data_IF_568111669894
#
_entry.id   IF_568111669894
#
_cell.length_a   1.000
_cell.length_b   1.000
_cell.length_c   1.000
_cell.angle_alpha   90.00
_cell.angle_beta   90.00
_cell.angle_gamma   90.00
#
_symmetry.space_group_name_H-M   'P 1'
#
loop_
_entity.id
_entity.type
_entity.pdbx_description
1 polymer ?
#
# COMPACT_ATOMS: atom_id res chain seq x y z
N UNK A 1 18.85 32.62 -3.13
CA UNK A 1 17.68 31.74 -4.36
C UNK A 1 17.57 30.15 -3.68
N UNK A 2 16.05 30.09 -3.05
CA UNK A 2 15.96 28.60 -2.57
C UNK A 2 15.92 27.50 -3.49
N UNK A 3 16.78 26.75 -2.99
CA UNK A 3 16.86 25.60 -4.39
C UNK A 3 15.56 24.85 -4.45
N UNK A 4 14.94 25.64 -5.62
CA UNK A 4 13.42 24.45 -5.99
C UNK A 4 13.46 22.99 -5.66
N UNK A 5 12.27 22.65 -5.01
CA UNK A 5 12.65 21.40 -4.65
C UNK A 5 11.57 20.41 -6.21
N UNK A 6 12.62 20.19 -6.97
CA UNK A 6 11.87 19.73 -8.44
C UNK A 6 11.17 18.24 -8.24
N UNK A 7 10.69 17.78 -7.73
CA UNK A 7 9.26 16.88 -7.51
C UNK A 7 8.70 16.67 -8.72
N UNK A 8 9.06 16.12 -10.09
CA UNK A 8 8.07 15.98 -10.70
C UNK A 8 6.71 15.05 -10.62
N UNK A 9 5.59 16.32 -10.68
CA UNK A 9 4.83 15.62 -10.20
C UNK A 9 3.58 14.77 -11.14
N UNK A 10 4.46 14.18 -12.48
CA UNK A 10 4.22 13.48 -12.96
C UNK A 10 4.50 12.23 -12.23
N UNK A 11 5.82 11.80 -11.73
CA UNK A 11 6.44 10.41 -11.39
C UNK A 11 5.74 10.62 -9.97
N UNK A 12 5.37 11.83 -9.65
CA UNK A 12 4.86 10.97 -7.62
C UNK A 12 3.76 10.99 -8.00
N UNK A 13 2.56 11.33 -9.04
CA UNK A 13 1.35 10.66 -8.94
C UNK A 13 1.60 9.50 -9.56
N UNK A 14 2.15 8.94 -10.67
CA UNK A 14 2.62 7.64 -10.51
C UNK A 14 3.24 6.75 -9.63
N UNK A 15 3.97 7.26 -9.19
CA UNK A 15 4.31 6.49 -7.66
C UNK A 15 3.25 6.31 -6.91
N UNK A 16 2.53 7.07 -6.73
CA UNK A 16 1.12 7.03 -5.62
C UNK A 16 -0.13 6.50 -5.93
N UNK A 17 -0.10 6.13 -7.56
CA UNK A 17 -0.95 5.32 -8.50
C UNK A 17 -0.50 3.97 -8.11
N UNK A 18 1.11 3.87 -8.29
CA UNK A 18 1.31 2.24 -8.54
C UNK A 18 1.97 1.76 -6.77
N UNK A 19 1.68 2.80 -5.84
CA UNK A 19 1.43 2.42 -4.30
C UNK A 19 0.20 1.58 -4.25
N UNK A 20 -1.02 2.59 -4.35
CA UNK A 20 -2.13 2.25 -4.20
C UNK A 20 -2.96 1.03 -4.92
N UNK A 21 -2.17 0.86 -6.19
CA UNK A 21 -2.40 -0.53 -7.24
C UNK A 21 -1.48 -1.78 -6.54
N UNK A 22 -0.82 -1.81 -5.94
CA UNK A 22 -0.40 -3.10 -5.03
C UNK A 22 -0.95 -2.91 -4.18
N UNK A 23 -1.23 -2.07 -2.66
CA UNK A 23 -2.10 -2.50 -1.65
C UNK A 23 -3.30 -3.37 -1.93
N UNK A 24 -3.96 -2.92 -3.29
CA UNK A 24 -5.09 -3.65 -3.70
C UNK A 24 -4.89 -4.99 -4.27
N UNK A 25 -3.42 -5.19 -4.28
CA UNK A 25 -3.11 -6.56 -4.94
C UNK A 25 -2.70 -7.25 -4.45
N UNK A 26 -2.21 -6.95 -3.17
CA UNK A 26 -2.17 -7.39 -1.80
C UNK A 26 -2.47 -7.83 -0.93
N UNK A 27 -4.38 -6.81 -0.59
CA UNK A 27 -5.42 -6.94 -0.34
C UNK A 27 -6.13 -8.44 -1.03
N UNK A 28 -6.18 -8.24 -2.25
CA UNK A 28 -6.72 -9.77 -2.98
C UNK A 28 -6.01 -11.08 -2.76
N UNK A 29 -4.68 -10.79 -2.92
CA UNK A 29 -3.92 -12.21 -2.06
C UNK A 29 -4.03 -11.99 -0.54
N UNK A 30 -4.54 -11.13 0.19
CA UNK A 30 -5.17 -11.88 1.48
C UNK A 30 -6.46 -12.52 1.42
N UNK A 31 -7.44 -12.09 0.75
CA UNK A 31 -8.84 -12.62 0.54
C UNK A 31 -8.27 -13.95 0.12
N UNK A 32 -7.83 -14.54 -0.48
CA UNK A 32 -7.55 -15.67 -1.35
C UNK A 32 -7.05 -15.88 -0.23
N UNK A 33 -5.58 -16.49 0.65
CA UNK A 33 -5.27 -16.41 2.02
C UNK A 33 -6.76 -16.94 2.95
N UNK A 34 -7.37 -16.20 2.85
CA UNK A 34 -8.50 -16.44 3.68
C UNK A 34 -9.68 -17.83 3.41
N UNK A 35 -9.41 -17.49 2.14
CA UNK A 35 -10.45 -18.41 1.64
C UNK A 35 -9.93 -19.57 1.49
N UNK A 36 -8.43 -19.84 1.40
CA UNK A 36 -7.28 -21.54 1.81
C UNK A 36 -7.66 -21.54 3.00
N UNK A 37 -7.20 -20.82 3.83
CA UNK A 37 -7.62 -21.38 5.54
C UNK A 37 -9.08 -21.68 5.96
N UNK A 38 -10.01 -21.08 5.55
CA UNK A 38 -11.85 -21.56 5.76
C UNK A 38 -11.86 -23.08 4.82
N UNK A 39 -11.11 -23.13 3.93
CA UNK A 39 -11.25 -24.54 3.20
C UNK A 39 -10.90 -25.51 3.79
N UNK A 40 -9.33 -25.21 4.34
CA UNK A 40 -8.96 -26.18 5.36
C UNK A 40 -9.33 -26.80 6.61
N UNK A 41 -9.92 -25.43 7.28
CA UNK A 41 -10.99 -25.64 8.16
C UNK A 41 -11.58 -26.93 8.42
N UNK A 42 -12.44 -26.95 7.49
CA UNK A 42 -13.13 -28.19 7.05
C UNK A 42 -12.03 -29.90 6.86
N UNK A 43 -10.98 -29.48 6.90
CA UNK A 43 -9.99 -30.65 7.50
C UNK A 43 -9.33 -31.09 8.75
N UNK A 44 -9.66 -32.66 8.33
CA UNK A 44 -9.06 -33.23 9.58
C UNK A 44 -7.55 -33.67 9.79
N UNK A 45 -6.55 -33.16 10.41
CA UNK A 45 -5.40 -33.93 10.03
C UNK A 45 -4.30 -32.82 10.24
N UNK A 46 -3.08 -32.87 10.81
CA UNK A 46 -1.43 -32.37 11.25
C UNK A 46 -1.12 -31.53 10.04
N UNK A 47 -1.15 -31.80 8.93
CA UNK A 47 -1.38 -31.09 7.87
C UNK A 47 -2.17 -30.09 7.40
N UNK A 48 -3.39 -30.49 7.94
CA UNK A 48 -4.28 -29.01 7.31
C UNK A 48 -4.35 -28.13 8.75
N UNK A 49 -3.74 -28.44 9.85
CA UNK A 49 -3.66 -28.02 10.84
C UNK A 49 -2.15 -26.84 11.18
N UNK A 50 -1.10 -27.56 10.30
CA UNK A 50 -0.04 -26.59 9.98
C UNK A 50 -0.46 -25.86 8.55
N UNK A 51 -1.09 -25.92 7.50
CA UNK A 51 -1.29 -25.36 6.55
C UNK A 51 -2.20 -24.05 7.44
N UNK A 52 -3.06 -24.22 7.57
CA UNK A 52 -3.72 -23.04 8.71
C UNK A 52 -3.07 -21.86 9.52
N UNK A 53 -2.47 -22.58 9.40
CA UNK A 53 -0.98 -21.81 10.77
C UNK A 53 -0.27 -20.92 10.12
N UNK A 54 0.60 -21.72 9.11
CA UNK A 54 0.93 -20.93 7.52
C UNK A 54 0.03 -19.69 6.83
N UNK A 55 -0.96 -20.24 6.61
CA UNK A 55 -1.76 -19.00 6.21
C UNK A 55 -2.07 -18.10 6.46
N UNK A 56 -2.58 -18.05 7.94
CA UNK A 56 -2.81 -17.10 9.27
C UNK A 56 -1.32 -16.15 9.34
N UNK A 57 -0.71 -16.52 9.17
CA UNK A 57 0.71 -15.80 9.66
C UNK A 57 0.86 -15.12 8.17
N UNK A 58 0.64 -15.54 6.80
CA UNK A 58 1.05 -14.72 5.49
C UNK A 58 -0.16 -14.22 5.10
N UNK A 59 -1.60 -14.27 6.57
CA UNK A 59 -2.47 -13.68 6.08
C UNK A 59 -2.20 -11.60 6.39
N UNK A 60 -1.89 -12.39 8.13
CA UNK A 60 -1.10 -10.86 9.46
C UNK A 60 -0.29 -10.66 8.84
N UNK A 61 1.14 -10.44 7.79
CA UNK A 61 2.05 -10.20 7.36
C UNK A 61 1.66 -9.37 6.04
N UNK A 62 0.76 -9.91 5.19
CA UNK A 62 -0.22 -9.21 3.95
C UNK A 62 -0.61 -7.95 4.53
N UNK A 63 -1.30 -8.06 5.39
CA UNK A 63 -2.15 -6.85 6.04
C UNK A 63 -1.38 -5.56 6.59
N UNK A 64 -0.59 -6.06 7.11
CA UNK A 64 0.57 -5.11 7.62
C UNK A 64 1.09 -4.79 6.12
N UNK A 65 2.06 -5.41 5.14
CA UNK A 65 2.34 -5.16 3.99
C UNK A 65 1.24 -3.96 3.27
N UNK A 66 0.45 -4.60 2.76
CA UNK A 66 -0.72 -3.42 2.12
C UNK A 66 -1.10 -2.43 2.79
N UNK A 67 -0.93 -2.37 4.29
CA UNK A 67 -1.34 -1.16 5.30
C UNK A 67 -0.31 0.14 5.13
N UNK A 68 0.69 -0.85 5.35
CA UNK A 68 2.57 0.40 5.00
C UNK A 68 2.21 0.73 3.28
N UNK A 69 2.27 -0.02 2.58
CA UNK A 69 1.97 0.40 0.95
C UNK A 69 0.84 1.39 0.77
N UNK A 70 -0.29 1.45 1.19
CA UNK A 70 -1.42 2.44 1.27
C UNK A 70 -0.85 3.44 1.96
N UNK A 71 0.15 3.26 2.97
CA UNK A 71 0.54 4.82 3.88
C UNK A 71 1.52 5.59 3.04
N UNK A 72 2.34 4.71 2.09
CA UNK A 72 3.57 5.37 1.60
C UNK A 72 2.94 5.91 0.13
N UNK A 73 1.69 5.41 -0.48
CA UNK A 73 0.84 6.06 -1.15
C UNK A 73 0.61 7.40 -0.70
N UNK A 74 -0.60 7.36 0.40
CA UNK A 74 -0.93 8.52 0.46
C UNK A 74 -0.10 9.73 1.18
N UNK A 75 1.30 9.91 1.87
CA UNK A 75 2.06 10.45 2.04
C UNK A 75 2.79 11.36 0.73
N UNK A 76 3.01 10.22 -0.87
CA UNK A 76 3.28 10.42 -1.73
C UNK A 76 2.18 11.82 -2.10
N UNK A 77 0.97 11.39 -2.38
CA UNK A 77 -0.24 12.84 -2.29
C UNK A 77 0.02 13.70 -1.81
N UNK A 78 0.05 13.41 -0.36
CA UNK A 78 0.07 14.66 0.78
C UNK A 78 1.23 15.42 0.39
N UNK A 79 2.31 14.70 0.14
CA UNK A 79 3.18 15.78 -0.09
C UNK A 79 3.40 16.32 -1.82
N UNK A 80 2.72 15.88 -2.64
CA UNK A 80 2.52 16.30 -3.95
C UNK A 80 1.11 17.91 -4.01
N UNK A 81 0.05 17.68 -3.22
CA UNK A 81 -0.77 18.51 -2.61
C UNK A 81 -0.05 19.67 -1.41
N UNK A 82 1.04 19.52 -0.74
CA UNK A 82 1.70 20.77 -0.16
C UNK A 82 2.91 21.35 -1.08
N UNK A 83 3.54 20.68 -1.96
CA UNK A 83 4.21 21.25 -3.24
C UNK A 83 3.11 22.03 -3.97
N UNK A 84 2.31 21.68 -4.32
CA UNK A 84 1.89 22.36 -5.16
C UNK A 84 0.96 23.59 -4.90
N UNK A 85 0.50 23.36 -3.82
CA UNK A 85 0.09 24.92 -2.66
C UNK A 85 1.22 25.88 -2.34
N UNK A 86 2.98 25.16 -2.02
CA UNK A 86 4.04 26.05 -1.98
C UNK A 86 4.00 26.99 -2.93
N UNK A 87 4.00 26.02 -4.07
CA UNK A 87 4.06 26.83 -5.53
C UNK A 87 3.80 27.36 -6.08
N UNK A 88 2.16 27.74 -5.84
CA UNK A 88 0.79 28.87 -5.98
C UNK A 88 1.30 29.80 -4.95
N UNK A 89 1.91 29.61 -3.78
CA UNK A 89 1.80 30.48 -2.84
C UNK A 89 3.26 31.29 -3.29
N UNK A 90 4.03 30.91 -3.43
CA UNK A 90 5.47 31.67 -4.05
C UNK A 90 5.24 32.35 -5.67
N UNK A 91 4.56 31.85 -6.64
CA UNK A 91 4.04 32.17 -7.61
C UNK A 91 3.24 33.73 -7.32
N UNK A 92 2.00 33.81 -6.05
CA UNK A 92 1.60 34.93 -5.89
C UNK A 92 2.44 35.86 -5.33
N UNK A 93 3.59 35.30 -4.91
CA UNK A 93 4.24 36.84 -4.17
C UNK A 93 5.22 37.47 -5.16
N UNK A 94 5.65 36.77 -6.17
CA UNK A 94 6.33 37.29 -7.17
C UNK A 94 5.61 38.76 -8.28
#
# INVERSE_FOLDING_TARGET
>A
MADEIKVNQADATAAASGFKNEADAVKGAMELLADMVDQLANWQGEAADAGRDTLAKASEVGKELGEGTNFIGQCIVNAQQTFSMADDSAAAKM
#
